data_IF_684241526736
#
_entry.id   IF_684241526736
#
_cell.length_a   1.000
_cell.length_b   1.000
_cell.length_c   1.000
_cell.angle_alpha   90.00
_cell.angle_beta   90.00
_cell.angle_gamma   90.00
#
_symmetry.space_group_name_H-M   'P 1'
#
loop_
_entity.id
_entity.type
_entity.pdbx_description
1 polymer ?
#
# COMPACT_ATOMS: atom_id res chain seq x y z
N UNK A 1 -11.75 -1.12 28.97
CA UNK A 1 -11.74 -1.56 27.69
C UNK A 1 -11.58 -2.85 27.53
N UNK A 2 -12.35 -3.71 27.51
CA UNK A 2 -12.55 -5.46 27.19
C UNK A 2 -12.43 -5.26 25.65
N UNK A 3 -10.81 -5.59 25.21
CA UNK A 3 -10.78 -6.84 24.11
C UNK A 3 -11.20 -7.82 23.83
N UNK A 4 -11.90 -8.55 23.48
CA UNK A 4 -12.27 -9.74 22.75
C UNK A 4 -11.77 -11.08 23.20
N UNK A 5 -12.60 -11.70 23.52
CA UNK A 5 -12.14 -13.17 24.02
C UNK A 5 -13.17 -14.08 23.42
N UNK A 6 -13.28 -14.51 22.51
CA UNK A 6 -12.44 -15.55 21.54
C UNK A 6 -13.13 -16.21 20.42
N UNK A 7 -12.41 -15.40 19.19
CA UNK A 7 -13.30 -16.22 18.19
C UNK A 7 -13.33 -15.32 16.79
N UNK A 8 -12.05 -14.34 16.70
CA UNK A 8 -12.09 -13.18 15.37
C UNK A 8 -13.17 -12.17 15.20
N UNK A 9 -13.25 -11.27 16.33
CA UNK A 9 -14.32 -10.42 16.22
C UNK A 9 -14.25 -9.34 15.15
N UNK A 10 -13.13 -9.45 14.39
CA UNK A 10 -13.33 -8.34 13.53
C UNK A 10 -13.86 -8.61 12.32
N UNK A 11 -13.31 -10.09 11.74
CA UNK A 11 -14.18 -10.80 10.32
C UNK A 11 -15.50 -10.90 10.59
N UNK A 12 -16.26 -11.16 11.92
CA UNK A 12 -17.45 -11.07 12.26
C UNK A 12 -18.58 -9.91 11.85
N UNK A 13 -17.99 -8.99 12.35
CA UNK A 13 -17.98 -7.54 11.74
C UNK A 13 -18.19 -7.07 10.53
N UNK A 14 -17.03 -7.35 9.57
CA UNK A 14 -17.18 -7.47 8.19
C UNK A 14 -18.42 -7.91 7.76
N UNK A 15 -18.26 -8.71 7.87
CA UNK A 15 -19.49 -10.09 7.56
C UNK A 15 -20.73 -9.55 8.07
N UNK A 16 -20.95 -9.36 9.07
CA UNK A 16 -22.26 -8.84 9.88
C UNK A 16 -22.84 -7.20 8.81
N UNK A 17 -21.87 -6.58 8.52
CA UNK A 17 -21.61 -5.33 7.76
C UNK A 17 -22.46 -5.99 6.72
N UNK A 18 -21.16 -6.91 5.75
CA UNK A 18 -22.13 -7.38 3.89
C UNK A 18 -23.08 -7.90 4.24
N UNK A 19 -23.91 -8.60 5.15
CA UNK A 19 -25.14 -9.36 5.45
C UNK A 19 -26.05 -8.51 5.35
N UNK A 20 -25.81 -7.19 6.14
CA UNK A 20 -26.81 -5.83 6.47
C UNK A 20 -26.96 -5.68 5.22
N UNK A 21 -25.79 -5.06 4.19
CA UNK A 21 -26.10 -4.63 2.75
C UNK A 21 -26.72 -5.18 1.85
N UNK A 22 -26.29 -6.61 1.63
CA UNK A 22 -27.05 -7.58 0.98
C UNK A 22 -28.36 -7.86 1.16
N UNK A 23 -28.82 -7.82 2.27
CA UNK A 23 -30.07 -7.82 2.63
C UNK A 23 -30.95 -6.41 2.09
N UNK A 24 -30.40 -5.19 2.29
CA UNK A 24 -30.72 -4.10 2.07
C UNK A 24 -30.96 -3.60 0.60
N UNK A 25 -29.98 -4.51 -0.28
CA UNK A 25 -29.78 -4.09 -1.81
C UNK A 25 -30.51 -4.89 -1.97
N UNK A 26 -31.19 -6.66 -1.60
CA UNK A 26 -31.72 -7.27 -2.29
C UNK A 26 -33.22 -6.66 -2.07
N UNK A 27 -33.61 -5.61 -1.51
CA UNK A 27 -35.31 -5.24 -1.23
C UNK A 27 -35.46 -3.25 -1.95
N UNK A 28 -33.60 -3.49 -2.26
CA UNK A 28 -34.22 -1.86 -2.65
C UNK A 28 -33.17 -1.78 -4.03
N UNK A 29 -33.79 -1.09 -5.49
CA UNK A 29 -32.88 -0.80 -6.20
C UNK A 29 -32.38 0.58 -5.96
N UNK A 30 -31.47 0.72 -6.58
CA UNK A 30 -30.65 2.52 -7.20
C UNK A 30 -30.38 2.28 -8.40
N UNK A 31 -30.52 4.00 -8.72
CA UNK A 31 -30.03 4.29 -10.29
C UNK A 31 -29.13 5.56 -10.09
N UNK A 32 -28.69 5.55 -9.24
CA UNK A 32 -27.55 6.63 -9.41
C UNK A 32 -26.49 6.92 -8.11
N UNK A 33 -25.56 6.87 -8.36
CA UNK A 33 -24.73 6.71 -6.65
C UNK A 33 -24.65 8.01 -5.45
N UNK A 34 -25.55 8.64 -5.79
CA UNK A 34 -26.14 9.37 -4.49
C UNK A 34 -27.47 9.01 -3.43
N UNK A 35 -27.81 7.77 -4.42
CA UNK A 35 -29.28 6.94 -4.42
C UNK A 35 -28.37 5.95 -3.78
N UNK A 36 -27.29 5.13 -3.96
CA UNK A 36 -26.70 3.99 -2.94
C UNK A 36 -26.21 4.44 -2.24
N UNK A 37 -25.65 5.86 -1.73
CA UNK A 37 -24.95 6.30 -0.76
C UNK A 37 -26.19 6.46 0.50
N UNK A 38 -27.28 6.98 0.19
CA UNK A 38 -28.69 7.21 1.46
C UNK A 38 -28.74 5.91 1.69
N UNK A 39 -29.18 4.84 1.01
CA UNK A 39 -29.43 3.23 0.85
C UNK A 39 -28.59 3.21 2.07
N UNK A 40 -26.78 3.48 1.90
CA UNK A 40 -26.22 2.74 2.68
C UNK A 40 -25.98 3.41 4.32
N UNK A 41 -26.66 4.32 3.85
CA UNK A 41 -26.60 5.32 5.62
C UNK A 41 -27.90 5.06 6.32
N UNK A 42 -28.77 4.28 5.82
CA UNK A 42 -30.16 4.22 6.38
C UNK A 42 -30.24 2.43 7.01
N UNK A 43 -29.37 1.40 6.48
CA UNK A 43 -28.60 0.29 6.85
C UNK A 43 -28.69 0.17 8.09
N UNK A 44 -28.11 0.44 8.96
CA UNK A 44 -28.18 0.54 10.33
C UNK A 44 -28.51 1.62 10.80
N UNK A 45 -29.30 2.68 11.01
CA UNK A 45 -30.02 3.65 11.72
C UNK A 45 -29.65 3.93 12.95
N UNK A 46 -28.80 2.73 13.70
CA UNK A 46 -28.58 2.91 15.03
C UNK A 46 -26.70 3.12 15.06
N UNK A 47 -26.36 3.01 13.85
CA UNK A 47 -25.11 2.83 14.10
C UNK A 47 -24.21 3.30 12.62
N UNK A 48 -24.72 4.04 12.15
CA UNK A 48 -24.72 4.71 10.60
C UNK A 48 -23.58 4.84 9.95
N UNK A 49 -23.52 3.78 9.05
CA UNK A 49 -22.03 3.75 8.22
C UNK A 49 -21.50 4.94 7.71
N UNK A 50 -20.21 5.12 7.89
CA UNK A 50 -18.93 6.14 7.61
C UNK A 50 -18.55 5.43 6.26
N UNK A 51 -19.67 6.22 5.23
CA UNK A 51 -19.16 5.94 3.94
C UNK A 51 -18.08 6.68 2.99
N UNK A 52 -16.67 6.34 2.61
CA UNK A 52 -15.87 7.07 2.77
C UNK A 52 -15.66 7.40 0.65
N UNK A 53 -15.75 8.03 0.12
CA UNK A 53 -15.42 8.36 -0.74
C UNK A 53 -13.97 8.74 -1.73
N UNK A 54 -13.55 7.60 -2.27
CA UNK A 54 -12.34 7.87 -2.78
C UNK A 54 -12.04 8.83 -3.81
N UNK A 55 -11.18 9.76 -3.65
CA UNK A 55 -10.64 10.80 -4.53
C UNK A 55 -9.85 9.70 -6.13
N UNK A 56 -9.42 10.69 -6.69
CA UNK A 56 -8.50 10.69 -7.46
C UNK A 56 -7.37 10.03 -7.52
N UNK A 57 -6.94 11.03 -6.28
CA UNK A 57 -5.73 10.84 -5.54
C UNK A 57 -5.33 9.80 -4.63
N UNK A 58 -6.93 9.60 -4.32
CA UNK A 58 -6.35 7.93 -3.28
C UNK A 58 -5.97 6.71 -4.02
N UNK A 59 -6.41 6.78 -5.13
CA UNK A 59 -5.49 5.54 -6.12
C UNK A 59 -4.63 5.73 -6.17
N UNK A 60 -3.90 4.63 -5.81
CA UNK A 60 -2.56 4.53 -5.74
C UNK A 60 -1.97 3.80 -7.15
N UNK A 61 -1.19 4.50 -7.43
CA UNK A 61 -0.69 3.46 -8.65
C UNK A 61 0.60 2.92 -8.07
N UNK A 62 0.51 1.44 -7.58
CA UNK A 62 1.48 0.38 -6.99
C UNK A 62 2.42 0.43 -8.08
N UNK A 63 2.09 -0.09 -9.57
CA UNK A 63 2.50 -0.68 -10.32
C UNK A 63 3.32 0.33 -11.44
N UNK A 64 3.27 1.79 -11.10
CA UNK A 64 4.50 2.51 -12.05
C UNK A 64 5.10 2.99 -10.99
N UNK A 65 5.11 3.23 -9.60
CA UNK A 65 5.73 2.96 -8.71
C UNK A 65 6.88 2.07 -8.37
N UNK A 66 6.35 0.70 -8.43
CA UNK A 66 7.31 -0.61 -8.62
C UNK A 66 7.96 -0.54 -10.01
N UNK A 67 7.60 -0.22 -10.91
CA UNK A 67 8.96 -0.01 -12.06
C UNK A 67 9.97 1.29 -11.95
N UNK A 68 9.43 2.32 -11.37
CA UNK A 68 10.60 3.32 -10.91
C UNK A 68 11.27 2.79 -9.39
N UNK A 69 11.58 1.77 -8.94
CA UNK A 69 12.29 1.45 -7.88
C UNK A 69 13.68 -0.38 -8.66
N UNK A 70 14.80 0.31 -8.26
CA UNK A 70 15.65 -1.17 -8.72
C UNK A 70 15.75 -1.81 -7.32
N UNK A 71 14.60 -2.45 -7.99
CA UNK A 71 14.87 -4.50 -6.51
C UNK A 71 16.12 -4.64 -6.90
N UNK A 72 16.40 -4.81 -8.11
CA UNK A 72 17.95 -5.94 -7.86
C UNK A 72 19.02 -5.78 -7.33
N UNK A 73 19.09 -4.12 -6.43
CA UNK A 73 20.01 -4.33 -5.29
C UNK A 73 19.57 -4.91 -4.46
N UNK A 74 18.41 -5.59 -3.76
CA UNK A 74 18.35 -6.21 -2.94
C UNK A 74 18.60 -7.81 -3.27
N UNK A 75 19.44 -8.49 -2.44
CA UNK A 75 20.17 -9.61 -2.58
C UNK A 75 18.62 -10.58 -1.39
N UNK A 76 17.38 -10.62 -2.61
CA UNK A 76 16.06 -11.29 -1.81
C UNK A 76 16.59 -12.57 -1.69
N UNK A 77 17.46 -13.96 -2.53
CA UNK A 77 17.88 -15.00 -1.92
C UNK A 77 18.38 -14.73 -0.64
N UNK A 78 19.01 -13.92 -0.14
CA UNK A 78 19.74 -14.51 1.28
C UNK A 78 18.96 -13.62 2.58
N UNK A 79 17.87 -13.20 2.30
CA UNK A 79 17.19 -12.18 3.00
C UNK A 79 15.94 -12.69 3.58
N UNK A 80 15.96 -13.13 4.92
CA UNK A 80 15.26 -13.79 6.25
C UNK A 80 13.86 -12.77 6.49
N UNK A 81 14.54 -11.91 6.88
CA UNK A 81 13.16 -10.76 7.29
C UNK A 81 13.51 -9.05 6.40
N UNK A 82 12.26 -8.78 6.05
CA UNK A 82 12.10 -7.47 5.66
C UNK A 82 11.41 -6.23 6.84
N UNK A 83 12.21 -5.76 7.02
CA UNK A 83 11.68 -4.50 7.41
C UNK A 83 10.47 -2.95 7.52
N UNK A 84 9.72 -3.36 7.58
CA UNK A 84 8.99 -2.86 6.98
C UNK A 84 9.02 -0.86 7.80
N UNK A 85 9.44 -0.03 7.19
CA UNK A 85 9.59 1.62 7.41
C UNK A 85 8.51 2.64 7.13
N UNK A 86 8.59 3.82 7.50
CA UNK A 86 7.23 4.27 6.14
C UNK A 86 8.05 5.36 5.56
N UNK A 87 9.11 5.12 4.73
CA UNK A 87 9.75 5.37 3.90
C UNK A 87 9.72 4.28 2.44
N UNK A 88 9.42 4.92 1.19
CA UNK A 88 9.02 4.20 0.42
C UNK A 88 10.23 3.07 -0.55
N UNK A 89 11.31 4.20 -0.34
CA UNK A 89 12.74 4.18 -1.01
C UNK A 89 13.80 3.26 -0.65
N UNK A 90 13.36 3.11 1.17
CA UNK A 90 14.79 2.25 2.07
C UNK A 90 13.83 1.17 2.24
N UNK A 91 14.64 -0.35 1.97
CA UNK A 91 14.45 -1.60 2.31
C UNK A 91 15.47 -2.12 3.12
N UNK A 92 15.08 -1.98 4.51
CA UNK A 92 15.53 -2.64 5.68
C UNK A 92 15.20 -4.14 5.74
N UNK A 93 16.42 -5.47 5.49
CA UNK A 93 16.27 -6.38 5.85
C UNK A 93 17.37 -6.66 6.77
N UNK A 94 17.41 -8.27 7.00
CA UNK A 94 18.07 -9.38 7.84
C UNK A 94 18.22 -10.34 6.86
N UNK A 95 19.49 -11.18 6.96
CA UNK A 95 19.79 -11.99 6.22
C UNK A 95 20.08 -13.28 7.11
N UNK A 96 20.02 -13.85 6.50
CA UNK A 96 20.18 -15.71 7.14
C UNK A 96 21.72 -15.74 8.36
N UNK A 97 22.76 -15.20 7.60
CA UNK A 97 24.23 -15.33 8.31
C UNK A 97 24.57 -14.20 9.02
N UNK A 98 24.24 -13.01 9.43
CA UNK A 98 24.43 -12.07 9.75
C UNK A 98 24.48 -12.08 11.56
N UNK A 99 25.61 -12.46 12.00
CA UNK A 99 26.17 -12.46 13.14
C UNK A 99 26.55 -11.32 13.65
N UNK A 100 25.96 -10.71 14.75
CA UNK A 100 25.70 -9.01 14.95
C UNK A 100 25.79 -7.95 14.34
N UNK A 101 24.77 -7.42 14.32
CA UNK A 101 24.40 -6.20 13.39
C UNK A 101 25.20 -5.58 12.39
N UNK A 102 24.57 -5.23 11.31
CA UNK A 102 24.46 -4.25 11.03
C UNK A 102 23.01 -4.22 10.45
N UNK A 103 22.22 -3.40 10.66
CA UNK A 103 20.88 -3.34 9.50
C UNK A 103 21.30 -3.11 7.99
N UNK A 104 20.82 -3.72 7.35
CA UNK A 104 21.54 -4.11 6.40
C UNK A 104 20.35 -3.22 5.69
N UNK A 105 20.53 -1.96 5.05
CA UNK A 105 19.62 -0.88 4.50
C UNK A 105 19.97 -0.39 3.07
N UNK A 106 19.03 -0.82 1.83
CA UNK A 106 19.25 -0.45 0.43
C UNK A 106 18.46 0.74 -0.08
N UNK A 107 18.88 1.48 -0.41
CA UNK A 107 18.03 2.81 -1.05
C UNK A 107 17.92 2.26 -2.66
N UNK A 108 16.52 1.79 -2.91
CA UNK A 108 15.91 1.07 -4.12
C UNK A 108 15.90 2.08 -5.39
N UNK A 109 15.81 3.68 -4.94
CA UNK A 109 15.89 4.63 -5.70
C UNK A 109 17.17 4.57 -6.69
N UNK A 110 16.31 4.74 -8.19
CA UNK A 110 17.76 4.77 -9.18
C UNK A 110 18.10 6.07 -9.06
N UNK A 111 19.39 5.74 -9.72
CA UNK A 111 20.70 7.31 -9.22
C UNK A 111 20.31 7.61 -10.80
N UNK A 112 19.86 8.71 -10.97
CA UNK A 112 19.81 9.57 -11.58
C UNK A 112 21.31 9.70 -12.19
N UNK A 113 21.68 9.31 -13.51
CA UNK A 113 23.58 9.14 -14.66
C UNK A 113 23.49 10.21 -15.21
N UNK A 114 23.02 11.72 -14.60
CA UNK A 114 23.16 12.94 -15.29
C UNK A 114 24.81 13.58 -14.52
N UNK A 115 25.87 12.91 -15.80
CA UNK A 115 27.09 13.59 -15.33
C UNK A 115 28.28 11.85 -16.22
N UNK A 116 27.66 12.18 -17.99
CA UNK A 116 29.20 11.56 -18.45
C UNK A 116 29.09 12.39 -20.28
N UNK A 117 28.16 13.67 -20.63
CA UNK A 117 28.30 13.66 -21.52
C UNK A 117 28.88 14.95 -22.15
N UNK A 118 29.98 15.57 -21.12
CA UNK A 118 30.76 16.84 -21.20
C UNK A 118 32.39 16.84 -21.30
N UNK A 119 33.09 15.30 -21.41
CA UNK A 119 34.54 15.30 -21.76
C UNK A 119 34.58 14.92 -23.34
N UNK A 120 33.80 14.84 -24.50
CA UNK A 120 34.60 15.17 -25.89
C UNK A 120 34.42 16.49 -26.63
N UNK A 121 34.77 17.48 -25.94
CA UNK A 121 35.32 18.98 -27.19
C UNK A 121 36.81 19.37 -26.51
N UNK A 122 38.03 18.56 -25.90
CA UNK A 122 38.85 19.73 -26.03
C UNK A 122 39.93 18.33 -26.31
N UNK A 123 39.85 17.48 -27.87
CA UNK A 123 41.26 17.17 -28.41
C UNK A 123 41.23 17.38 -29.97
N UNK A 124 41.39 18.41 -30.31
CA UNK A 124 41.37 18.73 -31.73
C UNK A 124 41.96 20.58 -31.72
N UNK A 125 43.74 20.72 -31.77
CA UNK A 125 43.66 21.95 -32.22
C UNK A 125 45.33 21.97 -31.48
N UNK A 126 46.32 21.10 -32.32
CA UNK A 126 47.57 21.81 -32.31
C UNK A 126 48.08 21.49 -33.88
#
# INVERSE_FOLDING_TARGET
MKFSIAGFPCVQEVDSVHSNIEKAMNKTDFYSPLGLIRILKQINPEHPYHAIQMQFDDFKDFQGTAKSLNYNIVPFASVAFLKFTRTLHTVNFETFHDKFDPENSTNIKFTSKRDSKKRIKQKKTS
#
